data_IF_605513409457
#
_entry.id   IF_605513409457
#
_cell.length_a   1.000
_cell.length_b   1.000
_cell.length_c   1.000
_cell.angle_alpha   90.00
_cell.angle_beta   90.00
_cell.angle_gamma   90.00
#
_symmetry.space_group_name_H-M   'P 1'
#
loop_
_entity.id
_entity.type
_entity.pdbx_description
1 polymer ?
#
# COMPACT_ATOMS: atom_id res chain seq x y z
N UNK A 1 -18.35 -10.17 9.59
CA UNK A 1 -19.68 -9.79 8.84
C UNK A 1 -19.12 -8.53 8.03
N UNK A 2 -17.83 -8.02 8.67
CA UNK A 2 -17.87 -6.49 7.57
C UNK A 2 -17.30 -7.30 6.34
N UNK A 3 -16.27 -8.09 6.03
CA UNK A 3 -16.07 -8.92 5.26
C UNK A 3 -17.22 -9.51 4.28
N UNK A 4 -17.67 -9.90 4.74
CA UNK A 4 -19.10 -10.33 3.46
C UNK A 4 -20.19 -9.55 2.90
N UNK A 5 -20.22 -8.66 3.60
CA UNK A 5 -20.33 -7.15 3.13
C UNK A 5 -20.02 -6.61 1.79
N UNK A 6 -18.60 -6.63 1.83
CA UNK A 6 -17.72 -6.52 0.57
C UNK A 6 -18.33 -7.05 -0.15
N UNK A 7 -17.94 -8.58 0.32
CA UNK A 7 -17.38 -9.56 -1.10
C UNK A 7 -18.26 -11.07 -0.18
N UNK A 8 -19.59 -10.80 -1.01
CA UNK A 8 -20.70 -11.86 -0.35
C UNK A 8 -19.77 -13.28 -0.24
N UNK A 9 -19.87 -14.10 0.36
CA UNK A 9 -19.77 -15.37 0.43
C UNK A 9 -18.12 -15.78 1.03
N UNK A 10 -17.21 -14.79 1.43
CA UNK A 10 -16.09 -15.12 2.08
C UNK A 10 -15.93 -15.64 2.73
N UNK A 11 -16.60 -15.14 4.11
CA UNK A 11 -16.24 -16.13 5.22
C UNK A 11 -17.76 -17.26 5.63
N UNK A 12 -17.34 -18.39 5.16
CA UNK A 12 -18.40 -19.27 5.32
C UNK A 12 -19.30 -19.73 6.28
N UNK A 13 -18.88 -19.58 7.40
CA UNK A 13 -19.05 -19.71 9.52
C UNK A 13 -18.68 -18.58 10.32
N UNK A 14 -19.63 -17.97 10.99
CA UNK A 14 -19.14 -17.21 11.74
C UNK A 14 -19.57 -17.77 13.00
N UNK A 15 -18.53 -18.12 13.95
CA UNK A 15 -18.82 -18.84 15.51
C UNK A 15 -19.98 -17.29 16.15
N UNK A 16 -20.52 -17.94 16.88
CA UNK A 16 -21.76 -17.17 17.53
C UNK A 16 -20.73 -17.32 19.54
N UNK A 17 -20.48 -18.18 19.69
CA UNK A 17 -20.28 -18.57 21.21
C UNK A 17 -18.74 -17.63 21.61
N UNK A 18 -19.00 -17.22 22.87
CA UNK A 18 -18.30 -16.59 23.41
C UNK A 18 -16.51 -17.05 24.12
N UNK A 19 -16.46 -18.59 23.46
CA UNK A 19 -15.62 -19.03 23.65
C UNK A 19 -13.99 -18.36 23.20
N UNK A 20 -12.70 -18.53 23.61
CA UNK A 20 -12.18 -17.40 23.46
C UNK A 20 -11.07 -17.87 22.08
N UNK A 21 -11.38 -19.48 21.95
CA UNK A 21 -10.61 -19.71 20.66
C UNK A 21 -11.50 -19.71 19.14
N UNK A 22 -13.26 -20.00 19.69
CA UNK A 22 -14.27 -19.43 18.43
C UNK A 22 -13.78 -17.88 18.11
N UNK A 23 -13.90 -16.76 19.31
CA UNK A 23 -13.57 -15.37 18.84
C UNK A 23 -12.45 -15.45 18.00
N UNK A 24 -11.08 -15.63 18.38
CA UNK A 24 -10.28 -15.64 17.66
C UNK A 24 -10.16 -16.31 16.23
N UNK A 25 -10.77 -17.17 16.11
CA UNK A 25 -11.49 -17.74 14.93
C UNK A 25 -11.75 -17.01 14.09
N UNK A 26 -12.98 -16.37 14.95
CA UNK A 26 -13.80 -15.01 13.65
C UNK A 26 -12.82 -14.30 13.42
N UNK A 27 -11.20 -13.78 14.20
CA UNK A 27 -10.68 -12.71 13.92
C UNK A 27 -9.30 -13.03 12.80
N UNK A 28 -8.63 -14.21 12.99
CA UNK A 28 -8.53 -15.08 11.90
C UNK A 28 -9.02 -14.73 10.39
N UNK A 29 -10.57 -15.37 10.83
CA UNK A 29 -11.23 -15.33 8.89
C UNK A 29 -11.66 -14.45 8.66
N UNK A 30 -11.40 -12.50 9.79
CA UNK A 30 -11.78 -11.93 8.94
C UNK A 30 -10.25 -10.91 8.51
N UNK A 31 -8.83 -11.17 9.17
CA UNK A 31 -7.78 -11.11 8.53
C UNK A 31 -7.40 -10.93 6.73
N UNK A 32 -7.86 -12.93 7.23
CA UNK A 32 -7.52 -13.66 5.58
C UNK A 32 -8.57 -13.20 4.66
N UNK A 33 -9.69 -12.72 4.77
CA UNK A 33 -11.07 -11.99 4.67
C UNK A 33 -10.40 -10.27 4.08
N UNK A 34 -9.64 -9.61 4.79
CA UNK A 34 -9.31 -8.31 4.43
C UNK A 34 -8.35 -8.42 3.24
N UNK A 35 -6.87 -9.35 3.43
CA UNK A 35 -6.07 -9.34 2.81
C UNK A 35 -7.10 -10.07 1.15
N UNK A 36 -8.00 -11.01 0.96
CA UNK A 36 -8.58 -11.23 -0.30
C UNK A 36 -9.50 -10.06 -0.35
N UNK A 37 -9.60 -8.85 0.11
CA UNK A 37 -9.92 -7.70 -0.47
C UNK A 37 -9.02 -6.77 -0.61
N UNK A 38 -7.90 -6.99 -0.79
CA UNK A 38 -6.82 -6.48 -1.04
C UNK A 38 -6.18 -5.14 -0.53
N UNK A 39 -6.34 -5.69 0.54
CA UNK A 39 -5.67 -4.86 2.23
C UNK A 39 -4.24 -5.59 2.09
N UNK A 40 -3.44 -4.32 1.77
CA UNK A 40 -1.63 -4.82 2.08
C UNK A 40 -1.53 -5.50 3.56
N UNK A 41 -0.29 -6.82 3.31
CA UNK A 41 -0.15 -7.26 4.09
C UNK A 41 0.51 -6.71 5.89
N UNK A 42 1.03 -5.76 5.29
CA UNK A 42 1.66 -4.81 5.99
C UNK A 42 0.26 -3.97 6.97
N UNK A 43 -0.56 -3.71 6.66
CA UNK A 43 -1.45 -2.85 6.98
C UNK A 43 -2.70 -3.95 7.74
N UNK A 44 -2.49 -5.28 7.79
CA UNK A 44 -2.89 -5.99 8.77
C UNK A 44 -2.45 -5.97 10.30
N UNK A 45 -3.35 -6.77 10.74
CA UNK A 45 -2.89 -7.77 12.56
C UNK A 45 -3.27 -8.60 12.80
N UNK A 46 -2.40 -9.32 13.72
CA UNK A 46 -2.36 -10.62 14.47
C UNK A 46 -3.93 -10.58 15.01
N UNK A 47 -4.01 -12.08 15.48
CA UNK A 47 -5.12 -12.00 16.63
C UNK A 47 -5.14 -11.55 18.21
N UNK A 48 -3.80 -11.52 18.43
CA UNK A 48 -3.34 -11.27 19.93
C UNK A 48 -3.50 -9.69 19.73
N UNK A 49 -3.71 -8.89 18.91
CA UNK A 49 -3.73 -7.21 18.75
C UNK A 49 -5.03 -6.94 19.06
N UNK A 50 -6.22 -7.59 18.74
CA UNK A 50 -6.75 -7.19 19.18
C UNK A 50 -8.03 -8.25 20.14
N UNK A 51 -7.73 -9.35 20.57
CA UNK A 51 -8.15 -10.18 21.22
C UNK A 51 -7.55 -9.98 23.09
N UNK A 52 -6.06 -9.57 23.20
CA UNK A 52 -5.05 -9.43 24.34
C UNK A 52 -5.35 -7.75 23.97
N UNK A 53 -5.92 -6.84 23.43
CA UNK A 53 -5.18 -5.40 23.45
C UNK A 53 -3.73 -5.18 23.08
N UNK A 54 -2.38 -5.76 22.23
CA UNK A 54 -1.20 -5.59 22.04
C UNK A 54 -1.63 -4.27 21.39
N UNK A 55 -2.25 -4.44 20.06
CA UNK A 55 -2.00 -3.50 19.25
C UNK A 55 -3.16 -2.80 18.90
N UNK A 56 -4.03 -2.32 19.18
CA UNK A 56 -5.33 -1.50 19.00
C UNK A 56 -5.09 -0.68 17.10
N UNK A 57 -4.04 -0.28 17.50
CA UNK A 57 -3.98 0.96 16.29
C UNK A 57 -3.99 0.07 15.47
N UNK A 58 -2.89 -1.00 14.94
CA UNK A 58 -2.85 -1.89 13.98
C UNK A 58 -4.22 -2.57 13.33
N UNK A 59 -5.31 -2.43 14.26
CA UNK A 59 -7.02 -3.04 14.21
C UNK A 59 -7.37 -1.38 13.40
N UNK A 60 -7.18 -0.80 13.99
CA UNK A 60 -7.83 0.04 13.21
C UNK A 60 -6.69 1.08 11.70
N UNK A 61 -5.37 0.76 11.49
CA UNK A 61 -4.99 0.87 10.56
C UNK A 61 -5.74 -0.23 8.86
N UNK A 62 -5.59 -1.61 9.74
CA UNK A 62 -6.43 -2.39 9.07
C UNK A 62 -8.06 -1.77 8.47
N UNK A 63 -8.95 -1.71 9.26
CA UNK A 63 -10.05 -1.04 8.89
C UNK A 63 -10.03 0.17 8.04
N UNK A 64 -8.85 1.42 8.22
CA UNK A 64 -9.03 2.41 7.31
C UNK A 64 -8.50 1.84 6.02
N UNK A 65 -7.64 1.17 5.74
CA UNK A 65 -7.17 0.21 4.85
C UNK A 65 -7.99 -0.59 3.85
N UNK A 66 -9.03 -1.68 4.57
CA UNK A 66 -10.20 -2.25 4.08
C UNK A 66 -11.27 -0.79 3.30
N UNK A 67 -11.36 -0.05 4.15
CA UNK A 67 -12.28 1.67 4.11
C UNK A 67 -11.92 1.66 2.46
N UNK A 68 -10.81 2.07 2.55
CA UNK A 68 -10.20 2.62 1.09
C UNK A 68 -10.37 2.08 -0.26
N UNK A 69 -10.62 0.94 -0.02
CA UNK A 69 -10.92 -0.56 -1.03
C UNK A 69 -12.48 -0.28 -0.90
N UNK A 70 -13.13 0.35 -0.22
CA UNK A 70 -14.97 -0.06 -0.17
C UNK A 70 -15.38 0.42 -1.67
N UNK A 71 -14.56 1.19 -2.51
CA UNK A 71 -15.17 1.78 -3.84
C UNK A 71 -14.98 0.63 -4.76
N UNK A 72 -14.08 -0.54 -4.85
CA UNK A 72 -13.86 -1.75 -5.47
C UNK A 72 -15.07 -2.56 -5.35
N UNK A 73 -15.98 -2.49 -4.37
CA UNK A 73 -17.61 -2.94 -4.27
C UNK A 73 -18.39 -2.45 -3.91
N UNK A 74 -19.06 -1.48 -4.51
CA UNK A 74 -19.48 -0.28 -4.83
C UNK A 74 -20.25 -0.27 -3.62
N UNK A 75 -19.45 0.15 -2.43
CA UNK A 75 -19.81 0.50 -1.39
C UNK A 75 -18.96 2.20 -0.74
N UNK A 76 -19.73 2.82 0.23
CA UNK A 76 -18.94 4.25 0.41
C UNK A 76 -17.75 4.02 0.92
N UNK A 77 -16.59 4.60 0.12
CA UNK A 77 -14.99 5.09 0.43
C UNK A 77 -14.94 5.45 1.73
N UNK A 78 -13.80 5.42 2.37
CA UNK A 78 -12.56 6.11 3.21
C UNK A 78 -11.68 6.76 2.52
N UNK A 79 -11.63 8.03 2.27
CA UNK A 79 -10.26 8.70 2.33
C UNK A 79 -10.34 8.54 0.20
N UNK A 80 -9.27 8.94 -0.12
CA UNK A 80 -8.53 8.97 -1.13
C UNK A 80 -8.11 7.77 -1.67
N UNK A 81 -8.79 7.57 -2.95
CA UNK A 81 -8.32 5.92 -4.29
C UNK A 81 -7.19 5.84 -3.83
N UNK A 82 -6.61 5.38 -3.72
CA UNK A 82 -5.03 4.27 -4.06
C UNK A 82 -4.36 4.36 -5.02
N UNK A 83 -3.59 5.47 -5.56
CA UNK A 83 -2.93 5.34 -6.97
C UNK A 83 -2.67 3.92 -7.15
N UNK A 84 -2.97 3.89 -8.72
CA UNK A 84 -2.84 2.63 -9.31
C UNK A 84 -1.27 2.97 -10.07
N UNK A 85 -0.38 1.72 -10.43
CA UNK A 85 0.67 1.83 -10.97
C UNK A 85 0.58 2.39 -12.48
N UNK A 86 1.09 3.44 -12.65
CA UNK A 86 1.37 3.85 -13.65
C UNK A 86 2.19 3.54 -14.58
N UNK A 87 2.41 2.39 -15.36
CA UNK A 87 3.13 1.86 -16.05
C UNK A 87 3.60 2.61 -17.80
N UNK A 88 4.85 3.44 -17.52
CA UNK A 88 5.23 4.10 -19.00
C UNK A 88 6.06 3.11 -20.22
N UNK A 89 5.14 2.63 -20.82
CA UNK A 89 5.81 1.92 -21.73
C UNK A 89 6.97 3.27 -23.13
N UNK A 90 8.39 2.84 -22.59
CA UNK A 90 8.75 4.13 -23.57
C UNK A 90 9.35 3.27 -24.76
N UNK A 91 9.37 3.83 -26.43
CA UNK A 91 10.20 3.25 -27.55
C UNK A 91 11.91 3.08 -26.90
N UNK A 92 12.17 2.01 -27.87
CA UNK A 92 13.61 1.73 -27.79
C UNK A 92 14.19 3.19 -28.34
N UNK A 93 13.50 3.95 -28.95
CA UNK A 93 14.06 4.98 -29.44
C UNK A 93 13.87 5.97 -28.61
N UNK A 94 13.10 6.44 -27.85
CA UNK A 94 12.91 6.98 -26.85
C UNK A 94 14.01 6.56 -25.81
N UNK A 95 14.21 5.83 -25.12
CA UNK A 95 15.54 5.07 -24.21
C UNK A 95 16.64 5.63 -25.05
N UNK A 96 17.07 5.38 -26.16
CA UNK A 96 18.49 5.54 -26.53
C UNK A 96 18.81 7.43 -27.28
N UNK A 97 17.26 8.10 -27.42
CA UNK A 97 17.51 9.64 -27.47
C UNK A 97 17.92 10.17 -26.10
N UNK A 98 18.23 9.28 -24.69
CA UNK A 98 18.66 9.92 -23.32
C UNK A 98 19.87 9.55 -23.59
N UNK A 99 20.76 9.08 -24.69
CA UNK A 99 22.27 8.38 -24.20
C UNK A 99 23.19 9.71 -25.21
N UNK A 100 22.53 10.35 -25.95
CA UNK A 100 23.03 11.35 -26.60
C UNK A 100 23.10 12.73 -25.88
N UNK A 101 22.54 12.84 -24.31
CA UNK A 101 22.54 14.16 -24.24
C UNK A 101 23.56 14.07 -22.94
N UNK A 102 24.57 14.96 -23.38
CA UNK A 102 25.71 15.13 -22.25
C UNK A 102 25.30 16.63 -21.78
N UNK A 103 25.14 16.04 -20.54
CA UNK A 103 24.67 17.05 -19.25
C UNK A 103 25.57 18.41 -19.76
N UNK A 104 24.95 19.82 -19.97
CA UNK A 104 25.59 20.98 -20.60
C UNK A 104 26.32 21.75 -19.78
N UNK A 105 27.08 21.12 -18.32
CA UNK A 105 28.08 21.87 -17.48
C UNK A 105 28.92 21.25 -16.33
N UNK A 106 29.21 19.77 -16.75
CA UNK A 106 30.80 19.47 -16.27
C UNK A 106 32.04 20.19 -16.90
N UNK A 107 32.08 21.80 -16.56
CA UNK A 107 33.05 22.60 -17.09
C UNK A 107 34.38 21.84 -16.87
N UNK A 108 35.51 21.27 -17.83
CA UNK A 108 36.43 20.67 -17.25
C UNK A 108 37.52 21.93 -17.21
N UNK A 109 37.82 21.80 -15.63
CA UNK A 109 39.04 22.67 -15.53
C UNK A 109 40.13 22.93 -15.28
N UNK A 110 40.38 21.87 -16.42
CA UNK A 110 41.81 21.40 -17.23
C UNK A 110 41.93 22.51 -18.07
N UNK A 111 41.53 23.65 -17.94
CA UNK A 111 41.89 25.11 -18.97
C UNK A 111 42.00 26.36 -18.13
N UNK A 112 41.73 26.33 -17.26
CA UNK A 112 41.19 27.45 -16.41
C UNK A 112 42.66 27.66 -15.66
N UNK A 113 43.68 28.45 -16.73
CA UNK A 113 44.62 29.28 -15.98
C UNK A 113 43.91 30.49 -15.70
N UNK A 114 44.37 30.66 -14.81
CA UNK A 114 44.47 32.38 -13.95
C UNK A 114 45.53 33.42 -14.67
N UNK A 115 45.55 33.31 -15.65
CA UNK A 115 46.47 34.30 -16.49
C UNK A 115 45.30 35.55 -16.41
N UNK A 116 45.44 36.57 -15.24
CA UNK A 116 45.04 37.78 -15.50
C UNK A 116 44.14 38.56 -14.29
N UNK A 117 44.65 37.87 -13.16
CA UNK A 117 44.04 38.93 -12.22
C UNK A 117 45.31 39.76 -11.49
N UNK A 118 45.31 40.82 -12.18
CA UNK A 118 46.01 41.84 -11.42
C UNK A 118 45.23 42.85 -11.44
N UNK A 119 45.90 43.76 -9.79
CA UNK A 119 45.05 44.67 -8.68
C UNK A 119 43.69 44.13 -8.42
#
# INVERSE_FOLDING_TARGET
>A
RVINALKPGQIKKIQKSEMAFKCMENINQFVDGAKACGVPTQETFQTVDLWERQNLNAVVICLQSLGRKGGQFGKPTIGPKEAEKNVRNFSEEQLRASEGIVNLQYGSNKGATQSGMSF
#
